data_IF_353719484967
#
_entry.id   IF_353719484967
#
_cell.length_a   1.000
_cell.length_b   1.000
_cell.length_c   1.000
_cell.angle_alpha   90.00
_cell.angle_beta   90.00
_cell.angle_gamma   90.00
#
_symmetry.space_group_name_H-M   'P 1'
#
loop_
_entity.id
_entity.type
_entity.pdbx_description
1 polymer ?
#
# COMPACT_ATOMS: atom_id res chain seq x y z
N UNK A 1 -4.95 16.54 -51.84
CA UNK A 1 -5.17 15.43 -51.40
C UNK A 1 -4.28 14.44 -50.09
N UNK A 2 -2.75 14.96 -50.28
CA UNK A 2 -1.95 14.04 -49.52
C UNK A 2 -1.86 15.12 -48.34
N UNK A 3 -2.50 16.49 -48.27
CA UNK A 3 -2.26 17.25 -47.17
C UNK A 3 -3.35 16.48 -45.76
N UNK A 4 -4.56 16.62 -46.42
CA UNK A 4 -6.05 15.95 -45.90
C UNK A 4 -5.94 14.68 -45.33
N UNK A 5 -5.21 13.66 -46.01
CA UNK A 5 -4.77 12.18 -45.32
C UNK A 5 -4.04 12.84 -44.24
N UNK A 6 -2.82 13.73 -43.79
CA UNK A 6 -2.36 13.99 -43.27
C UNK A 6 -2.52 14.33 -41.97
N UNK A 7 -3.38 15.32 -41.88
CA UNK A 7 -4.39 15.68 -40.85
C UNK A 7 -5.00 14.35 -40.35
N UNK A 8 -6.02 14.33 -41.20
CA UNK A 8 -6.55 12.75 -40.37
C UNK A 8 -6.30 11.64 -39.99
N UNK A 9 -4.89 11.26 -40.60
CA UNK A 9 -3.84 10.53 -39.41
C UNK A 9 -3.08 10.62 -38.38
N UNK A 10 -3.00 12.21 -38.01
CA UNK A 10 -2.76 13.02 -36.85
C UNK A 10 -3.50 13.06 -36.14
N UNK A 11 -5.02 13.03 -36.42
CA UNK A 11 -6.61 13.00 -35.52
C UNK A 11 -6.94 11.89 -35.07
N UNK A 12 -6.10 10.35 -36.09
CA UNK A 12 -6.43 9.03 -35.94
C UNK A 12 -5.70 8.87 -34.39
N UNK A 13 -3.94 9.41 -34.50
CA UNK A 13 -2.79 9.26 -33.64
C UNK A 13 -3.39 9.61 -31.79
N UNK A 14 -3.66 11.23 -32.09
CA UNK A 14 -4.19 11.44 -31.04
C UNK A 14 -5.39 10.90 -30.18
N UNK A 15 -6.00 10.83 -31.25
CA UNK A 15 -7.21 9.83 -30.48
C UNK A 15 -7.03 8.77 -30.17
N UNK A 16 -5.74 8.11 -30.64
CA UNK A 16 -5.67 6.68 -30.01
C UNK A 16 -4.94 7.11 -28.74
N UNK A 17 -3.75 7.86 -28.83
CA UNK A 17 -2.88 8.33 -27.60
C UNK A 17 -3.98 8.98 -26.44
N UNK A 18 -4.88 9.03 -26.73
CA UNK A 18 -5.71 9.67 -25.28
C UNK A 18 -6.72 8.51 -24.91
N UNK A 19 -6.56 7.09 -26.13
CA UNK A 19 -7.62 6.31 -24.91
C UNK A 19 -6.48 5.70 -24.11
N UNK A 20 -5.22 6.02 -23.96
CA UNK A 20 -4.41 5.37 -22.66
C UNK A 20 -4.04 6.22 -21.38
N UNK A 21 -4.29 7.61 -22.05
CA UNK A 21 -3.84 8.80 -20.96
C UNK A 21 -5.31 8.49 -20.01
N UNK A 22 -5.53 8.43 -19.11
CA UNK A 22 -6.10 8.14 -18.39
C UNK A 22 -5.86 8.69 -16.97
N UNK A 23 -5.58 9.77 -16.44
CA UNK A 23 -5.59 10.22 -14.93
C UNK A 23 -6.21 9.34 -14.19
N UNK A 24 -5.61 8.11 -13.05
CA UNK A 24 -6.67 7.53 -11.90
C UNK A 24 -5.93 7.65 -10.83
N UNK A 25 -6.72 7.73 -9.91
CA UNK A 25 -6.04 7.92 -8.30
C UNK A 25 -6.37 6.18 -7.99
N UNK A 26 -4.87 5.63 -7.64
CA UNK A 26 -4.88 4.35 -7.29
C UNK A 26 -4.56 4.39 -5.71
N UNK A 27 -5.17 3.78 -4.67
CA UNK A 27 -4.96 3.29 -3.24
C UNK A 27 -4.27 2.13 -3.45
N UNK A 28 -2.90 2.65 -2.40
CA UNK A 28 -1.76 1.35 -2.85
C UNK A 28 -1.41 0.73 -1.29
N UNK A 29 -2.01 1.65 -0.42
CA UNK A 29 -2.29 1.04 0.74
C UNK A 29 -3.49 1.97 1.72
N UNK A 30 -4.17 0.97 2.78
CA UNK A 30 -5.28 0.74 3.15
C UNK A 30 -5.10 1.70 4.05
N UNK A 31 -6.13 2.10 4.79
CA UNK A 31 -6.04 2.57 6.04
C UNK A 31 -6.17 1.80 7.51
N UNK A 32 -5.13 2.04 8.69
CA UNK A 32 -4.98 1.28 9.45
C UNK A 32 -5.18 1.91 10.87
N UNK A 33 -6.00 1.49 11.23
CA UNK A 33 -6.79 1.95 12.92
C UNK A 33 -6.71 0.98 13.89
N UNK A 34 -5.30 0.44 14.72
CA UNK A 34 -5.07 -0.39 15.22
C UNK A 34 -5.00 -0.36 16.77
N UNK A 35 -4.82 -1.20 17.86
CA UNK A 35 -4.87 -1.05 18.98
C UNK A 35 -3.77 -1.96 19.46
N UNK A 36 -2.61 -1.63 20.22
CA UNK A 36 -1.50 -2.44 20.88
C UNK A 36 -1.69 -2.52 22.58
N UNK A 37 -1.68 -3.89 22.86
CA UNK A 37 -2.12 -4.48 24.18
C UNK A 37 -1.02 -5.61 24.68
N UNK A 38 -0.90 -5.53 25.73
CA UNK A 38 -0.06 -6.52 26.49
C UNK A 38 -0.89 -7.67 26.80
N UNK A 39 -0.23 -9.01 27.55
CA UNK A 39 -0.75 -10.04 27.16
C UNK A 39 -2.21 -10.22 28.82
N UNK A 40 -2.19 -8.67 29.23
CA UNK A 40 -3.23 -8.58 30.25
C UNK A 40 -4.36 -8.22 29.72
N UNK A 41 -4.34 -7.59 28.36
CA UNK A 41 -5.05 -6.95 27.77
C UNK A 41 -5.31 -5.29 27.77
N UNK A 42 -3.73 -5.28 28.86
CA UNK A 42 -3.79 -3.36 29.23
C UNK A 42 -3.09 -2.58 27.90
N UNK A 43 -4.01 -1.40 27.70
CA UNK A 43 -3.24 -1.15 26.28
C UNK A 43 -1.43 -0.83 26.84
N UNK A 44 -0.91 -0.46 25.61
CA UNK A 44 0.43 -0.25 25.48
C UNK A 44 0.88 1.33 25.22
N UNK A 45 1.02 1.90 25.60
CA UNK A 45 1.01 3.10 25.62
C UNK A 45 2.91 3.86 25.11
N UNK A 46 3.00 4.50 24.00
CA UNK A 46 4.08 5.14 23.56
C UNK A 46 4.90 4.06 22.81
N UNK A 47 4.73 2.59 22.14
CA UNK A 47 4.78 1.88 21.10
C UNK A 47 5.01 2.41 19.89
N UNK A 48 6.37 2.55 19.40
CA UNK A 48 7.00 2.57 18.09
C UNK A 48 6.08 1.71 16.70
N UNK A 49 5.24 2.04 16.35
CA UNK A 49 4.49 1.23 15.49
C UNK A 49 5.51 1.70 13.93
N UNK A 50 6.01 1.11 13.05
CA UNK A 50 6.35 1.24 11.79
C UNK A 50 5.47 0.93 10.46
N UNK A 51 5.28 1.57 9.80
CA UNK A 51 4.86 1.01 7.88
C UNK A 51 6.14 0.06 7.29
N UNK A 52 5.33 -0.96 7.11
CA UNK A 52 6.45 -1.47 6.48
C UNK A 52 5.93 -1.26 4.75
N UNK A 53 6.57 -1.16 3.45
CA UNK A 53 6.46 -1.26 2.19
C UNK A 53 7.53 -1.85 1.62
N UNK A 54 7.42 -2.77 0.48
CA UNK A 54 7.98 -3.47 -0.35
C UNK A 54 8.77 -2.45 -1.53
N UNK A 55 10.02 -2.35 -1.41
CA UNK A 55 10.69 -1.26 -2.25
C UNK A 55 11.49 -2.58 -2.91
N UNK A 56 10.77 -1.98 -4.70
CA UNK A 56 11.50 -2.69 -5.69
C UNK A 56 12.92 -2.32 -6.44
N UNK A 57 13.92 -2.90 -6.43
CA UNK A 57 15.25 -2.56 -6.83
C UNK A 57 15.75 -3.54 -7.78
N UNK A 58 16.48 -2.94 -8.59
CA UNK A 58 17.77 -3.76 -9.58
C UNK A 58 18.85 -4.23 -9.12
N UNK A 59 19.25 -5.15 -8.30
CA UNK A 59 20.70 -5.59 -8.20
C UNK A 59 20.92 -5.85 -9.42
N UNK A 60 22.15 -4.70 -9.82
CA UNK A 60 23.21 -4.45 -10.57
C UNK A 60 24.09 -5.56 -10.81
N UNK A 61 24.09 -6.57 -9.87
CA UNK A 61 25.00 -7.79 -9.54
C UNK A 61 24.64 -8.85 -10.32
N UNK A 62 23.79 -9.04 -10.44
CA UNK A 62 23.46 -10.74 -10.71
C UNK A 62 21.48 -9.87 -11.64
N UNK A 63 21.20 -8.57 -12.57
CA UNK A 63 20.60 -8.31 -13.39
C UNK A 63 19.03 -8.58 -13.23
N UNK A 64 18.89 -8.82 -12.02
CA UNK A 64 17.23 -9.13 -11.50
C UNK A 64 16.45 -8.17 -10.72
N UNK A 65 15.38 -7.94 -10.78
CA UNK A 65 14.68 -7.20 -10.23
C UNK A 65 14.61 -7.87 -8.67
N UNK A 66 14.75 -7.23 -7.44
CA UNK A 66 14.36 -8.16 -6.01
C UNK A 66 13.64 -6.69 -5.30
N UNK A 67 13.15 -7.30 -4.13
CA UNK A 67 12.34 -6.81 -2.99
C UNK A 67 13.11 -6.99 -1.83
N UNK A 68 12.56 -5.57 -1.14
CA UNK A 68 13.34 -5.64 0.33
C UNK A 68 12.54 -4.93 1.11
N UNK A 69 11.95 -5.39 2.45
CA UNK A 69 11.09 -4.57 2.89
C UNK A 69 11.81 -3.12 3.18
N UNK A 70 10.98 -2.07 3.78
CA UNK A 70 11.76 -1.14 4.43
C UNK A 70 10.69 -0.16 5.29
N UNK A 71 10.79 0.34 6.14
CA UNK A 71 10.19 1.02 7.38
C UNK A 71 10.03 2.45 6.34
N UNK A 72 8.94 2.89 6.14
CA UNK A 72 8.36 4.10 5.91
C UNK A 72 8.17 5.17 6.49
N UNK A 73 6.83 4.42 7.41
CA UNK A 73 6.12 5.85 8.55
C UNK A 73 6.03 5.33 9.69
N UNK A 74 6.48 6.52 10.78
CA UNK A 74 6.45 5.69 11.71
C UNK A 74 4.95 6.50 12.85
N UNK A 75 4.33 5.98 13.56
CA UNK A 75 3.22 6.59 14.92
C UNK A 75 3.59 6.18 15.85
N UNK A 76 3.58 6.91 17.09
CA UNK A 76 3.89 6.23 18.58
C UNK A 76 2.18 5.98 18.85
N UNK A 77 1.90 4.79 19.79
CA UNK A 77 0.65 4.81 20.05
C UNK A 77 0.42 5.60 20.98
N UNK A 78 -0.62 5.82 21.28
CA UNK A 78 -1.59 6.68 22.47
C UNK A 78 -1.64 6.02 23.61
N UNK A 79 -2.14 6.74 25.23
CA UNK A 79 -2.61 6.86 26.72
C UNK A 79 -3.16 5.00 26.43
N UNK A 80 -4.73 4.83 25.24
CA UNK A 80 -4.88 3.54 25.24
C UNK A 80 -4.63 2.99 23.97
N UNK A 81 -3.38 2.71 23.76
CA UNK A 81 -2.74 1.83 22.64
C UNK A 81 -2.92 2.03 21.65
N UNK A 82 -3.84 3.03 21.01
CA UNK A 82 -4.41 3.60 20.03
C UNK A 82 -3.03 3.55 18.60
N UNK A 83 -3.17 3.14 17.66
CA UNK A 83 -2.46 4.14 16.40
C UNK A 83 -3.54 3.68 15.26
N UNK A 84 -2.56 5.18 14.49
CA UNK A 84 -3.31 5.58 13.24
C UNK A 84 -2.54 5.65 11.66
N UNK A 85 -2.41 4.88 10.88
CA UNK A 85 -1.88 5.23 9.60
C UNK A 85 -3.43 5.55 8.45
N UNK A 86 -3.08 6.85 7.72
CA UNK A 86 -3.72 6.79 6.58
C UNK A 86 -3.45 6.24 5.61
N UNK A 87 -4.52 6.09 4.59
CA UNK A 87 -4.46 5.81 3.10
C UNK A 87 -3.48 6.31 2.28
N UNK A 88 -2.70 5.47 1.65
CA UNK A 88 -1.71 6.39 0.48
C UNK A 88 -2.02 6.08 -0.96
N UNK A 89 -2.19 7.02 -1.70
CA UNK A 89 -2.76 7.16 -3.03
C UNK A 89 -1.52 7.63 -3.87
N UNK A 90 -1.66 7.32 -4.98
CA UNK A 90 -0.91 7.71 -6.38
C UNK A 90 -2.10 8.08 -7.66
N UNK A 91 -1.23 9.06 -8.52
CA UNK A 91 -2.10 9.21 -10.10
C UNK A 91 -1.43 8.25 -10.91
N UNK A 92 -1.90 7.29 -11.56
CA UNK A 92 -1.13 6.56 -12.21
C UNK A 92 -2.03 7.26 -13.70
N UNK A 93 -1.30 8.02 -14.84
CA UNK A 93 -1.66 8.25 -16.21
C UNK A 93 -2.05 7.27 -17.39
N UNK A 94 -1.14 6.22 -17.09
CA UNK A 94 -1.08 5.66 -18.10
C UNK A 94 -2.00 4.28 -17.76
N UNK A 95 -3.00 3.68 -18.51
CA UNK A 95 -3.72 2.61 -18.01
C UNK A 95 -3.98 1.93 -19.82
N UNK A 96 -3.78 0.61 -19.62
CA UNK A 96 -4.10 -0.07 -20.99
C UNK A 96 -5.86 -0.85 -20.84
N UNK A 97 -6.37 -1.03 -22.09
CA UNK A 97 -7.66 -1.07 -21.69
C UNK A 97 -7.06 -2.43 -21.15
N UNK A 98 -6.37 -3.60 -21.39
CA UNK A 98 -6.13 -4.29 -21.31
C UNK A 98 -6.21 -4.71 -19.57
N UNK A 99 -5.83 -3.50 -18.90
CA UNK A 99 -5.62 -4.05 -17.34
C UNK A 99 -6.41 -4.37 -16.85
N UNK A 100 -5.80 -5.48 -16.02
CA UNK A 100 -7.33 -6.56 -15.13
C UNK A 100 -7.28 -6.00 -14.01
N UNK A 101 -8.45 -5.83 -13.35
CA UNK A 101 -8.94 -5.79 -12.16
C UNK A 101 -9.04 -6.71 -11.09
N UNK A 102 -7.79 -6.70 -10.67
CA UNK A 102 -6.84 -7.62 -9.91
C UNK A 102 -6.35 -7.25 -9.17
N UNK A 103 -6.82 -6.90 -7.35
CA UNK A 103 -6.01 -6.55 -6.97
C UNK A 103 -6.34 -6.64 -5.49
N UNK A 104 -5.14 -7.27 -4.33
CA UNK A 104 -5.30 -7.05 -2.86
C UNK A 104 -4.82 -5.74 -2.00
N UNK A 105 -5.34 -5.60 -1.31
CA UNK A 105 -4.59 -4.40 -0.17
C UNK A 105 -4.03 -5.38 1.14
N UNK A 106 -3.14 -4.73 1.06
CA UNK A 106 -2.39 -5.10 2.29
C UNK A 106 -1.85 -4.44 3.63
N UNK A 107 -1.87 -4.58 4.84
CA UNK A 107 -1.39 -3.57 6.35
C UNK A 107 -0.13 -4.62 6.97
N UNK A 108 1.12 -4.19 6.58
CA UNK A 108 2.42 -4.80 6.75
C UNK A 108 3.07 -3.59 7.77
N UNK A 109 2.64 -3.78 8.93
CA UNK A 109 3.34 -3.05 10.18
C UNK A 109 4.30 -4.31 10.73
N UNK A 110 5.53 -2.95 11.35
CA UNK A 110 6.20 -3.98 12.47
C UNK A 110 6.17 -2.36 14.10
N UNK A 111 5.90 -3.24 15.35
CA UNK A 111 6.03 -2.85 16.48
C UNK A 111 6.86 -2.91 17.41
N UNK A 112 7.58 -1.86 17.69
CA UNK A 112 8.49 -2.15 18.95
C UNK A 112 8.10 -1.29 20.30
N UNK A 113 8.88 -1.56 21.07
CA UNK A 113 8.63 -1.27 22.64
C UNK A 113 9.23 -1.96 23.40
N UNK A 114 10.40 -0.79 24.49
CA UNK A 114 11.17 -1.28 25.27
C UNK A 114 9.98 -2.43 26.47
N UNK A 115 11.14 -3.33 26.20
CA UNK A 115 10.67 -4.67 27.58
C UNK A 115 9.56 -5.08 26.99
N UNK A 116 9.19 -5.41 25.48
CA UNK A 116 8.73 -5.97 24.97
C UNK A 116 9.06 -7.06 23.61
N UNK A 117 9.06 -8.21 23.26
CA UNK A 117 9.16 -8.73 22.19
C UNK A 117 8.61 -7.55 20.76
N UNK A 118 9.49 -7.75 19.66
CA UNK A 118 8.85 -6.74 18.60
C UNK A 118 7.45 -7.67 17.76
N UNK A 119 7.33 -7.05 17.46
CA UNK A 119 6.09 -7.57 16.63
C UNK A 119 6.14 -7.22 15.18
N UNK A 120 6.14 -8.26 14.41
CA UNK A 120 5.93 -7.84 12.63
C UNK A 120 4.90 -8.55 12.43
N UNK A 121 3.95 -8.20 11.40
CA UNK A 121 2.90 -8.50 11.02
C UNK A 121 3.57 -10.00 9.90
N UNK A 122 3.00 -11.15 9.53
CA UNK A 122 3.29 -12.55 9.26
C UNK A 122 2.56 -11.77 7.35
N UNK A 123 3.08 -12.78 6.54
CA UNK A 123 2.78 -12.29 5.05
C UNK A 123 1.10 -12.99 5.29
N UNK A 124 0.48 -11.91 4.63
CA UNK A 124 -1.00 -12.13 4.30
C UNK A 124 -2.09 -11.79 5.59
N UNK A 125 -1.12 -11.94 6.74
CA UNK A 125 -1.94 -11.69 8.02
C UNK A 125 -3.15 -10.68 8.05
N UNK A 126 -2.94 -9.86 7.18
CA UNK A 126 -3.77 -8.70 7.06
C UNK A 126 -3.81 -8.04 5.31
N UNK A 127 -4.40 -9.21 4.98
CA UNK A 127 -4.68 -9.27 3.70
C UNK A 127 -6.10 -9.28 3.01
N UNK A 128 -7.03 -8.24 2.08
CA UNK A 128 -7.98 -7.96 1.57
C UNK A 128 -8.40 -8.21 0.14
N UNK A 129 -8.77 -9.32 -0.21
CA UNK A 129 -9.29 -8.84 -1.96
C UNK A 129 -10.14 -8.39 -2.39
N UNK A 130 -9.87 -7.40 -3.36
CA UNK A 130 -11.24 -6.42 -3.57
C UNK A 130 -11.40 -7.01 -5.43
N UNK A 131 -12.77 -7.46 -5.10
CA UNK A 131 -13.49 -8.24 -6.32
C UNK A 131 -14.00 -7.42 -7.27
N UNK A 132 -13.44 -5.98 -7.68
CA UNK A 132 -14.92 -4.88 -8.05
C UNK A 132 -14.24 -4.11 -8.58
N UNK A 133 -12.69 -3.75 -8.22
CA UNK A 133 -11.95 -2.57 -9.06
C UNK A 133 -10.15 -2.51 -8.38
N UNK A 134 -9.91 -2.25 -9.61
CA UNK A 134 -8.40 -2.27 -10.13
C UNK A 134 -7.86 -1.42 -8.87
N UNK A 135 -8.47 -0.54 -8.09
CA UNK A 135 -8.13 -0.22 -6.80
C UNK A 135 -8.24 -0.83 -5.22
N UNK A 136 -7.16 -1.71 -5.03
CA UNK A 136 -6.70 -2.63 -4.07
C UNK A 136 -7.27 -2.02 -2.46
N UNK A 137 -7.09 -0.94 -2.41
CA UNK A 137 -6.98 -0.38 -1.25
C UNK A 137 -7.95 0.75 -1.12
N UNK A 138 -8.71 1.25 -2.08
CA UNK A 138 -9.87 1.96 -1.61
C UNK A 138 -10.78 1.27 -1.00
N UNK A 139 -11.23 2.65 0.11
CA UNK A 139 -12.19 2.19 1.14
C UNK A 139 -11.89 1.21 2.18
N UNK A 140 -10.60 0.68 2.45
CA UNK A 140 -10.32 -0.61 2.62
C UNK A 140 -10.12 -0.04 4.79
N UNK A 141 -10.45 -0.25 5.40
CA UNK A 141 -10.02 -0.06 6.90
C UNK A 141 -9.46 -0.94 7.52
N UNK A 142 -8.12 -1.36 7.90
CA UNK A 142 -7.59 -2.58 8.90
C UNK A 142 -7.64 -2.16 10.10
N UNK A 143 -8.58 -3.03 11.01
CA UNK A 143 -8.63 -2.76 12.54
C UNK A 143 -7.97 -4.05 13.37
N UNK A 144 -6.10 -4.06 13.16
CA UNK A 144 -5.72 -5.02 14.00
C UNK A 144 -5.69 -4.50 15.75
N UNK A 145 -5.79 -5.91 16.41
CA UNK A 145 -5.52 -5.64 18.02
C UNK A 145 -4.55 -6.35 17.92
N UNK A 146 -3.16 -5.68 18.16
CA UNK A 146 -2.32 -6.65 18.44
C UNK A 146 -1.97 -6.68 20.26
N UNK A 147 -1.34 -7.91 20.57
CA UNK A 147 -0.73 -8.65 21.73
C UNK A 147 0.60 -8.99 21.32
N UNK A 148 1.50 -7.44 22.84
CA UNK A 148 2.47 -7.84 22.86
C UNK A 148 2.99 -8.66 23.85
N UNK A 149 4.07 -9.53 23.59
CA UNK A 149 4.31 -10.62 24.62
C UNK A 149 5.96 -9.63 25.75
N UNK A 150 6.02 -9.56 26.67
CA UNK A 150 6.73 -9.31 27.75
C UNK A 150 8.48 -10.33 27.09
N UNK A 151 9.32 -9.21 27.82
CA UNK A 151 10.79 -10.29 26.93
C UNK A 151 11.24 -10.47 29.30
#
# INVERSE_FOLDING_TARGET
>A
MKMILKIFLTIILIFVISLFIRPQKIFYEGKIIGQVIDENKKPISGAIVYRIEEEYYINEKIGSNESREVRTESVKTDKNGNFKFYEKSRIDWFHTPLDLPIGYCSADFEIEKSGYKTYKTEFDEFRQFHKENCYACEKIEFKPVITMKRI
#
